data_IF_505035976148
#
_entry.id   IF_505035976148
#
_cell.length_a   1.000
_cell.length_b   1.000
_cell.length_c   1.000
_cell.angle_alpha   90.00
_cell.angle_beta   90.00
_cell.angle_gamma   90.00
#
_symmetry.space_group_name_H-M   'P 1'
#
loop_
_entity.id
_entity.type
_entity.pdbx_description
1 polymer ?
#
# COMPACT_ATOMS: atom_id res chain seq x y z
N UNK A 1 29.91 23.87 -23.42
CA UNK A 1 29.23 22.77 -23.86
C UNK A 1 29.34 22.18 -22.66
N UNK A 2 29.67 22.75 -21.72
CA UNK A 2 29.49 22.01 -20.22
C UNK A 2 28.31 22.03 -19.32
N UNK A 3 27.01 22.71 -19.66
CA UNK A 3 26.16 23.72 -19.01
C UNK A 3 24.62 22.66 -19.04
N UNK A 4 24.47 22.07 -19.75
CA UNK A 4 23.27 20.93 -19.63
C UNK A 4 23.38 19.85 -18.43
N UNK A 5 24.33 19.00 -18.53
CA UNK A 5 24.41 17.94 -17.62
C UNK A 5 24.87 18.36 -16.23
N UNK A 6 25.12 19.44 -16.08
CA UNK A 6 25.35 20.11 -14.82
C UNK A 6 24.56 20.92 -14.41
N UNK A 7 23.29 21.08 -15.23
CA UNK A 7 22.03 21.62 -14.75
C UNK A 7 21.26 20.34 -14.51
N UNK A 8 20.68 19.84 -14.78
CA UNK A 8 20.22 18.54 -14.92
C UNK A 8 20.55 17.58 -13.55
N UNK A 9 21.90 17.48 -13.09
CA UNK A 9 22.30 17.08 -12.16
C UNK A 9 22.04 18.21 -10.98
N UNK A 10 22.27 19.24 -10.73
CA UNK A 10 21.78 20.25 -9.86
C UNK A 10 20.13 20.33 -9.55
N UNK A 11 19.45 20.22 -10.73
CA UNK A 11 18.13 20.01 -10.20
C UNK A 11 17.66 18.97 -9.79
N UNK A 12 18.48 17.54 -10.02
CA UNK A 12 18.15 16.29 -9.28
C UNK A 12 18.50 16.79 -7.80
N UNK A 13 19.80 17.18 -7.49
CA UNK A 13 20.58 17.03 -6.33
C UNK A 13 19.69 18.20 -5.47
N UNK A 14 18.50 19.33 -6.23
CA UNK A 14 17.99 20.18 -5.41
C UNK A 14 16.88 19.31 -4.98
N UNK A 15 16.35 18.58 -5.89
CA UNK A 15 15.39 17.78 -5.34
C UNK A 15 15.20 16.74 -4.53
N UNK A 16 16.71 16.66 -3.96
CA UNK A 16 16.91 15.09 -3.19
C UNK A 16 17.05 15.95 -1.86
N UNK A 17 17.42 17.42 -1.43
CA UNK A 17 17.39 18.06 -0.58
C UNK A 17 16.14 19.17 -0.51
N UNK A 18 15.29 18.79 -1.42
CA UNK A 18 14.03 20.02 -0.57
C UNK A 18 13.64 19.12 0.40
N UNK A 19 13.61 20.02 1.66
CA UNK A 19 12.67 19.36 2.92
C UNK A 19 11.64 18.91 2.96
N UNK A 20 10.65 19.49 1.74
CA UNK A 20 9.33 18.99 0.94
C UNK A 20 8.92 17.60 0.57
N UNK A 21 10.13 16.83 0.33
CA UNK A 21 10.08 15.79 -0.64
C UNK A 21 10.14 14.79 0.66
N UNK A 22 9.22 14.08 1.06
CA UNK A 22 8.93 13.13 1.77
C UNK A 22 8.87 11.96 1.43
N UNK A 23 9.01 10.77 1.57
CA UNK A 23 8.30 9.62 0.93
C UNK A 23 6.83 9.57 1.43
N UNK A 24 6.23 8.77 0.84
CA UNK A 24 4.69 8.39 1.52
C UNK A 24 4.29 7.60 2.08
N UNK A 25 3.92 7.07 3.25
CA UNK A 25 3.69 5.84 3.61
C UNK A 25 2.37 5.75 4.47
N UNK A 26 2.11 4.13 4.44
CA UNK A 26 1.00 3.57 4.41
C UNK A 26 0.88 3.59 6.20
N UNK A 27 -0.06 4.49 6.71
CA UNK A 27 -0.66 4.12 7.90
C UNK A 27 -1.79 3.74 8.15
N UNK A 28 -2.25 2.54 8.72
CA UNK A 28 -3.31 2.04 9.08
C UNK A 28 -3.63 2.35 10.59
N UNK A 29 -4.95 2.32 11.28
CA UNK A 29 -5.48 2.58 12.75
C UNK A 29 -5.65 1.26 12.86
N UNK A 30 -5.16 0.46 13.71
CA UNK A 30 -5.05 -0.45 14.61
C UNK A 30 -6.99 -1.12 15.34
N UNK A 31 -7.28 0.49 15.40
CA UNK A 31 -8.85 0.08 15.87
C UNK A 31 -9.86 0.00 15.08
N UNK A 32 -10.24 1.31 14.23
CA UNK A 32 -11.01 1.42 13.36
C UNK A 32 -10.74 0.63 11.84
N UNK A 33 -9.53 0.08 11.99
CA UNK A 33 -8.65 -0.13 10.72
C UNK A 33 -8.41 0.57 9.08
N UNK A 34 -9.07 2.19 8.90
CA UNK A 34 -8.66 3.08 8.07
C UNK A 34 -7.05 2.93 8.06
N UNK A 35 -6.92 3.11 6.54
CA UNK A 35 -5.41 2.91 5.85
C UNK A 35 -5.63 4.29 5.01
N UNK A 36 -4.37 5.35 5.24
CA UNK A 36 -4.57 6.37 4.82
C UNK A 36 -2.58 6.38 4.28
N UNK A 37 -2.57 7.33 3.21
CA UNK A 37 -1.26 7.07 2.35
C UNK A 37 -0.86 8.67 2.88
N UNK A 38 0.22 8.85 3.31
CA UNK A 38 0.73 10.62 3.92
C UNK A 38 2.25 10.48 4.26
N UNK A 39 3.21 11.49 4.18
CA UNK A 39 4.36 11.70 4.79
C UNK A 39 4.77 11.58 5.90
N UNK A 40 3.42 12.09 6.62
CA UNK A 40 3.37 11.90 8.23
C UNK A 40 2.74 11.27 8.88
N UNK A 41 2.85 10.42 10.53
CA UNK A 41 1.61 10.07 11.03
C UNK A 41 0.66 10.95 10.97
N UNK A 42 -0.86 10.52 10.92
CA UNK A 42 -2.09 11.35 10.76
C UNK A 42 -2.48 12.10 12.05
N UNK A 43 -2.72 12.82 11.96
CA UNK A 43 -4.01 13.23 13.30
C UNK A 43 -4.15 11.73 14.03
N UNK A 44 -4.21 12.37 15.70
CA UNK A 44 -5.00 11.03 15.83
C UNK A 44 -6.20 10.90 16.66
N UNK A 45 -7.05 12.49 16.49
CA UNK A 45 -8.04 12.72 16.98
C UNK A 45 -9.39 11.93 15.92
N UNK A 46 -10.76 11.94 17.09
CA UNK A 46 -12.04 11.03 16.35
C UNK A 46 -11.85 9.87 15.47
N UNK A 47 -11.31 9.08 16.23
CA UNK A 47 -11.23 7.57 15.84
C UNK A 47 -12.76 6.59 15.93
N UNK A 48 -13.32 6.47 15.02
CA UNK A 48 -14.69 5.76 14.97
C UNK A 48 -15.23 4.95 15.88
N UNK A 49 -14.02 4.06 16.32
CA UNK A 49 -13.99 3.34 17.37
C UNK A 49 -13.57 3.71 18.51
N UNK A 50 -13.75 5.19 18.72
CA UNK A 50 -13.41 5.87 19.85
C UNK A 50 -12.27 6.49 20.10
N UNK A 51 -12.19 6.76 20.86
CA UNK A 51 -11.26 8.74 21.65
C UNK A 51 -10.13 8.89 20.27
N UNK A 52 -9.00 8.00 20.39
CA UNK A 52 -8.10 8.75 19.60
C UNK A 52 -7.98 7.02 18.55
N UNK A 53 -7.38 7.92 16.86
CA UNK A 53 -6.58 7.01 15.89
C UNK A 53 -5.23 5.92 16.59
N UNK A 54 -5.30 4.95 16.97
CA UNK A 54 -3.68 4.10 17.20
C UNK A 54 -3.12 3.86 15.37
N UNK A 55 -2.22 4.99 15.18
CA UNK A 55 -2.00 4.22 14.23
C UNK A 55 -0.27 3.25 14.03
N UNK A 56 -0.57 2.64 12.80
CA UNK A 56 0.72 1.74 12.66
C UNK A 56 1.48 2.42 11.35
N UNK A 57 2.73 2.29 11.03
CA UNK A 57 3.17 2.55 9.81
C UNK A 57 3.39 1.16 9.48
N UNK A 58 2.97 1.10 8.60
CA UNK A 58 3.05 -0.25 7.47
C UNK A 58 3.97 0.30 6.43
N UNK A 59 4.85 1.15 6.73
CA UNK A 59 6.03 1.54 5.67
C UNK A 59 5.68 2.46 4.45
N UNK A 60 6.74 2.56 3.67
CA UNK A 60 6.51 3.51 2.68
C UNK A 60 5.91 3.02 1.26
N UNK A 61 4.94 3.54 0.61
CA UNK A 61 4.17 3.75 -0.18
C UNK A 61 5.24 3.10 -1.55
N UNK A 62 4.50 2.13 -2.49
CA UNK A 62 6.19 1.89 -3.47
C UNK A 62 4.78 1.27 -4.50
N UNK A 63 5.07 -0.10 -5.04
CA UNK A 63 4.66 -0.44 -6.75
C UNK A 63 4.00 -1.68 -6.52
N UNK A 64 4.13 -2.31 -5.22
CA UNK A 64 3.61 -3.82 -5.07
C UNK A 64 2.50 -3.91 -4.51
N UNK A 65 1.66 -4.39 -5.00
CA UNK A 65 0.09 -4.57 -4.23
C UNK A 65 0.27 -6.03 -3.50
N UNK A 66 0.19 -5.41 -1.82
CA UNK A 66 0.64 -6.78 -0.82
C UNK A 66 -1.01 -6.62 -0.26
N UNK A 67 -1.44 -7.84 0.00
CA UNK A 67 -2.84 -8.50 0.94
C UNK A 67 -2.53 -8.91 2.08
N UNK A 68 -2.75 -9.18 3.10
CA UNK A 68 -3.12 -9.55 4.60
C UNK A 68 -4.34 -10.40 4.45
N UNK A 69 -3.46 -12.05 4.06
CA UNK A 69 -4.95 -13.07 4.29
C UNK A 69 -6.09 -13.09 5.33
N UNK A 70 -5.28 -12.39 5.95
CA UNK A 70 -6.18 -12.71 7.73
C UNK A 70 -6.93 -11.70 7.35
N UNK A 71 -6.70 -10.24 7.65
CA UNK A 71 -7.97 -9.33 7.97
C UNK A 71 -8.25 -8.81 6.22
N UNK A 72 -7.90 -9.29 5.28
CA UNK A 72 -7.84 -8.36 3.62
C UNK A 72 -7.65 -7.29 3.17
N UNK A 73 -6.28 -6.47 4.22
CA UNK A 73 -5.94 -5.61 3.90
C UNK A 73 -5.30 -5.33 2.83
N UNK A 74 -5.62 -4.27 1.56
CA UNK A 74 -4.89 -4.35 0.40
C UNK A 74 -4.05 -2.93 0.61
N UNK A 75 -2.86 -3.28 0.37
CA UNK A 75 -1.66 -1.92 0.30
C UNK A 75 -0.47 -2.44 -0.63
N UNK A 76 -0.44 -0.90 -1.55
CA UNK A 76 0.57 -0.34 -1.99
C UNK A 76 1.75 0.15 -1.65
N UNK A 77 2.79 -0.58 -1.17
CA UNK A 77 3.69 -1.15 -0.76
C UNK A 77 5.26 -0.94 -1.31
N UNK A 78 6.24 -0.51 -1.59
CA UNK A 78 7.53 -0.49 -1.61
C UNK A 78 8.17 -1.86 -1.07
N UNK A 79 8.18 -2.21 -0.63
CA UNK A 79 8.53 -3.91 0.08
C UNK A 79 7.26 -4.33 0.63
N UNK A 80 7.34 -5.49 1.59
CA UNK A 80 6.84 -6.52 2.32
C UNK A 80 6.15 -5.53 3.94
N UNK A 81 4.86 -4.91 3.79
CA UNK A 81 4.45 -4.29 4.99
C UNK A 81 4.50 -4.97 6.49
N UNK A 82 4.84 -3.76 7.25
CA UNK A 82 5.06 -4.26 8.84
C UNK A 82 3.95 -5.15 9.50
N UNK A 83 4.13 -6.32 9.46
CA UNK A 83 3.36 -7.55 10.12
C UNK A 83 2.67 -6.63 11.38
N UNK A 84 2.68 -6.20 12.02
CA UNK A 84 2.51 -5.43 13.54
C UNK A 84 0.86 -4.98 13.82
N UNK A 85 0.16 -5.09 13.81
CA UNK A 85 -1.34 -4.48 14.69
C UNK A 85 -2.34 -4.89 13.58
N UNK A 86 -2.14 -5.75 13.15
CA UNK A 86 -3.83 -6.86 12.45
C UNK A 86 -4.73 -6.39 12.98
N UNK A 87 -6.05 -6.03 12.02
CA UNK A 87 -7.42 -5.89 12.40
C UNK A 87 -7.83 -7.01 13.12
N UNK A 88 -7.69 -8.35 12.72
CA UNK A 88 -7.67 -9.59 12.45
C UNK A 88 -7.11 -10.31 13.89
N UNK A 89 -6.44 -9.47 14.82
CA UNK A 89 -5.25 -10.20 15.84
C UNK A 89 -4.07 -10.46 15.48
N UNK A 90 -3.18 -10.53 15.99
CA UNK A 90 -1.83 -10.86 16.08
C UNK A 90 -1.32 -9.98 14.87
N UNK A 91 -0.61 -10.79 13.49
CA UNK A 91 0.60 -10.08 13.16
C UNK A 91 -0.41 -10.59 12.01
N UNK A 92 0.16 -9.42 10.58
CA UNK A 92 -0.59 -9.73 9.20
C UNK A 92 0.23 -10.73 8.31
N UNK A 93 -0.67 -11.38 7.89
CA UNK A 93 0.37 -12.53 7.04
C UNK A 93 0.30 -11.79 5.46
N UNK A 94 1.32 -11.58 4.87
CA UNK A 94 0.97 -10.38 3.61
C UNK A 94 1.68 -11.50 2.75
N UNK A 95 0.58 -10.93 1.74
CA UNK A 95 0.77 -11.85 0.36
C UNK A 95 0.96 -10.53 -0.45
N UNK A 96 2.26 -11.24 -1.76
CA UNK A 96 2.49 -10.20 -2.82
C UNK A 96 1.71 -10.77 -3.79
N UNK A 97 0.99 -9.92 -4.73
CA UNK A 97 -0.02 -10.34 -5.14
C UNK A 97 0.58 -9.87 -6.87
N UNK A 98 1.16 -8.90 -6.97
CA UNK A 98 1.91 -8.09 -8.28
C UNK A 98 2.28 -7.14 -8.09
N UNK A 99 2.77 -6.67 -9.20
CA UNK A 99 3.36 -5.38 -9.36
C UNK A 99 1.97 -4.54 -9.85
N UNK A 100 2.32 -3.06 -9.58
CA UNK A 100 1.19 -2.28 -9.67
C UNK A 100 1.33 -1.65 -11.27
N UNK A 101 -0.29 -1.58 -12.01
CA UNK A 101 -0.15 -1.26 -13.27
C UNK A 101 -1.46 -0.26 -13.61
N UNK A 102 -1.54 -0.35 -14.76
CA UNK A 102 -2.41 0.71 -15.05
C UNK A 102 -3.50 -0.57 -15.66
N UNK A 103 -3.89 -1.43 -15.38
CA UNK A 103 -4.97 -2.55 -15.78
C UNK A 103 -5.31 -2.72 -14.70
N UNK A 104 -7.37 -2.89 -14.67
CA UNK A 104 -8.28 -3.19 -13.55
C UNK A 104 -8.40 -4.30 -13.96
N UNK A 105 -7.50 -5.27 -12.18
CA UNK A 105 -8.42 -6.39 -12.26
C UNK A 105 -9.08 -6.89 -11.28
N UNK A 106 -10.36 -7.79 -11.28
CA UNK A 106 -11.64 -7.53 -10.15
C UNK A 106 -11.48 -9.46 -9.87
N UNK A 107 -11.52 -10.01 -8.56
CA UNK A 107 -11.29 -11.48 -8.36
C UNK A 107 -13.10 -11.67 -8.32
N UNK A 108 -13.50 -12.68 -9.54
CA UNK A 108 -15.11 -12.86 -9.48
C UNK A 108 -15.64 -13.68 -8.33
N UNK A 109 -14.48 -14.16 -7.12
CA UNK A 109 -14.68 -15.46 -6.28
C UNK A 109 -14.68 -14.17 -4.77
N UNK A 110 -14.28 -13.37 -4.48
CA UNK A 110 -13.72 -12.48 -3.62
C UNK A 110 -14.48 -11.49 -3.87
N UNK A 111 -14.09 -10.90 -4.94
CA UNK A 111 -14.58 -9.08 -4.89
C UNK A 111 -13.52 -8.08 -5.10
N UNK A 112 -12.41 -8.92 -4.79
CA UNK A 112 -11.16 -7.88 -4.68
C UNK A 112 -10.85 -7.06 -6.12
N UNK A 113 -10.51 -5.62 -5.72
CA UNK A 113 -10.56 -5.01 -7.04
C UNK A 113 -8.94 -4.23 -6.51
N UNK A 114 -8.09 -4.27 -8.14
CA UNK A 114 -7.34 -3.84 -8.27
C UNK A 114 -6.17 -3.32 -9.15
N UNK A 115 -5.20 -2.55 -9.20
CA UNK A 115 -5.01 -2.09 -10.21
C UNK A 115 -2.94 -2.74 -10.51
N UNK A 116 -2.67 -3.08 -11.51
CA UNK A 116 -1.72 -4.23 -11.42
C UNK A 116 -1.27 -4.17 -12.92
N UNK A 117 -0.30 -4.07 -13.57
CA UNK A 117 0.74 -4.46 -14.74
C UNK A 117 0.91 -6.00 -15.31
N UNK A 118 -0.05 -6.89 -14.50
CA UNK A 118 0.21 -8.44 -15.12
C UNK A 118 -0.72 -8.96 -14.36
N UNK A 119 -1.92 -10.31 -14.81
CA UNK A 119 -2.40 -10.96 -13.84
C UNK A 119 -2.21 -11.20 -12.32
N UNK A 120 -2.82 -10.87 -11.25
CA UNK A 120 -2.51 -10.87 -9.85
C UNK A 120 -1.70 -12.36 -9.72
N UNK A 121 -1.48 -12.91 -8.31
CA UNK A 121 -1.20 -14.35 -8.31
C UNK A 121 -2.79 -14.85 -7.61
N UNK A 122 -2.73 -15.74 -8.53
CA UNK A 122 -4.28 -16.28 -8.01
C UNK A 122 -4.69 -17.03 -6.48
N UNK A 123 -3.24 -17.39 -5.86
CA UNK A 123 -3.15 -17.91 -4.81
C UNK A 123 -3.88 -17.47 -3.70
N UNK A 124 -4.95 -18.28 -2.98
CA UNK A 124 -5.09 -17.79 -1.36
C UNK A 124 -6.20 -17.02 -1.28
N UNK A 125 -7.47 -17.18 -2.40
CA UNK A 125 -8.68 -16.61 -1.82
C UNK A 125 -9.11 -16.48 -0.92
N UNK A 126 -9.89 -15.58 -0.42
CA UNK A 126 -10.87 -15.71 0.81
C UNK A 126 -11.89 -16.19 0.94
N UNK A 127 -12.15 -16.69 -0.70
CA UNK A 127 -13.06 -17.51 -0.86
C UNK A 127 -13.36 -18.88 -0.93
N UNK A 128 -12.10 -19.39 -0.55
CA UNK A 128 -11.67 -20.55 -1.26
C UNK A 128 -10.93 -20.68 -1.79
N UNK A 129 -9.59 -21.80 -2.17
CA UNK A 129 -9.16 -21.68 -3.49
C UNK A 129 -8.59 -20.81 -4.20
N UNK A 130 -8.25 -20.62 -5.27
CA UNK A 130 -7.53 -20.23 -6.31
C UNK A 130 -8.56 -18.25 -6.76
N UNK A 131 -8.00 -17.61 -6.68
CA UNK A 131 -8.73 -16.43 -7.20
C UNK A 131 -9.00 -16.26 -8.85
N UNK A 132 -10.23 -16.02 -9.21
CA UNK A 132 -10.66 -15.82 -10.71
C UNK A 132 -10.23 -14.30 -11.20
N UNK A 133 -9.27 -13.76 -11.19
CA UNK A 133 -8.98 -13.01 -11.94
C UNK A 133 -9.82 -11.89 -13.48
N UNK A 134 -10.50 -11.26 -13.39
CA UNK A 134 -11.06 -10.95 -14.41
C UNK A 134 -10.66 -9.46 -14.79
N UNK A 135 -9.78 -9.50 -15.84
CA UNK A 135 -9.73 -8.07 -16.19
C UNK A 135 -10.80 -7.13 -16.97
N UNK A 136 -10.83 -5.61 -16.19
CA UNK A 136 -11.79 -5.41 -16.35
C UNK A 136 -11.72 -4.29 -17.39
N UNK A 137 -10.43 -3.83 -17.90
CA UNK A 137 -10.38 -2.92 -18.64
C UNK A 137 -9.64 -3.26 -19.81
#
# INVERSE_FOLDING_TARGET
>A
MFTFVSIIILALWLQVQNPNWLPMKNYQCKKCGILIKTERQPNAFNCRAGNYHDWNDLGEVGCENYRCKKCGLLVESKSTPSSFGCTAGGYHNWQDLCPIGTDVYQCKKCGILLYASKSPNAFDCPSGGYHQWNKMN
#
